data_IF_092353205872
#
_entry.id   IF_092353205872
#
_cell.length_a   1.000
_cell.length_b   1.000
_cell.length_c   1.000
_cell.angle_alpha   90.00
_cell.angle_beta   90.00
_cell.angle_gamma   90.00
#
_symmetry.space_group_name_H-M   'P 1'
#
loop_
_entity.id
_entity.type
_entity.pdbx_description
1 polymer ?
#
# COMPACT_ATOMS: atom_id res chain seq x y z
N UNK A 1 37.58 24.75 83.17
CA UNK A 1 38.64 23.79 82.51
C UNK A 1 38.64 24.49 81.14
N UNK A 2 39.90 25.56 80.89
CA UNK A 2 41.21 25.31 80.95
C UNK A 2 41.74 24.39 79.52
N UNK A 3 42.21 24.64 78.46
CA UNK A 3 43.74 25.30 78.34
C UNK A 3 43.46 25.13 76.54
N UNK A 4 44.32 26.22 75.98
CA UNK A 4 45.45 26.86 76.51
C UNK A 4 46.11 27.84 75.38
N UNK A 5 47.12 28.10 75.26
CA UNK A 5 47.05 29.64 74.78
C UNK A 5 49.01 29.05 73.87
N UNK A 6 48.88 29.84 72.86
CA UNK A 6 50.26 30.80 72.50
C UNK A 6 50.29 31.10 71.05
N UNK A 7 50.96 32.59 70.76
CA UNK A 7 51.71 32.56 69.89
C UNK A 7 53.33 32.57 70.28
N UNK A 8 54.10 33.72 69.37
CA UNK A 8 54.15 34.27 68.21
C UNK A 8 55.34 33.29 67.01
N UNK A 9 55.71 33.73 66.10
CA UNK A 9 56.95 34.42 65.65
C UNK A 9 56.82 34.66 63.94
N UNK A 10 57.50 36.20 64.32
CA UNK A 10 58.08 36.42 62.66
C UNK A 10 59.12 36.24 62.98
N UNK A 11 59.52 35.87 61.19
CA UNK A 11 60.70 35.90 60.39
C UNK A 11 60.90 36.61 59.28
N UNK A 12 61.45 37.44 58.01
CA UNK A 12 61.93 38.17 57.70
C UNK A 12 61.86 37.62 55.90
N UNK A 13 61.50 37.81 55.19
CA UNK A 13 62.08 38.00 53.20
C UNK A 13 63.26 37.67 53.11
N UNK A 14 63.31 37.04 51.61
CA UNK A 14 64.49 36.93 50.68
C UNK A 14 63.99 36.83 49.47
N UNK A 15 64.46 37.33 48.50
CA UNK A 15 63.84 37.95 46.82
C UNK A 15 63.96 36.84 45.52
N UNK A 16 62.95 38.10 44.69
CA UNK A 16 62.95 37.56 43.69
C UNK A 16 63.72 36.89 42.08
N UNK A 17 63.32 36.16 41.96
CA UNK A 17 63.97 35.63 40.41
C UNK A 17 62.71 35.74 38.78
N UNK A 18 63.13 36.43 38.17
CA UNK A 18 62.70 37.03 36.66
C UNK A 18 61.31 36.64 35.80
N UNK A 19 60.99 36.91 35.24
CA UNK A 19 59.21 36.42 34.66
C UNK A 19 59.98 35.59 33.72
N UNK A 20 59.12 34.16 33.61
CA UNK A 20 58.94 33.45 32.49
C UNK A 20 58.47 33.77 30.91
N UNK A 21 58.74 34.12 30.16
CA UNK A 21 58.63 34.26 28.51
C UNK A 21 57.10 34.23 28.23
N UNK A 22 56.12 34.73 27.55
CA UNK A 22 55.03 34.69 26.71
C UNK A 22 54.94 33.59 26.02
N UNK A 23 54.21 32.65 26.30
CA UNK A 23 53.38 31.77 25.55
C UNK A 23 53.03 32.26 24.04
N UNK A 24 53.00 31.68 22.80
CA UNK A 24 52.32 31.75 22.32
C UNK A 24 50.87 31.27 22.29
N UNK A 25 49.35 32.01 22.41
CA UNK A 25 48.49 31.43 22.41
C UNK A 25 48.00 30.43 21.15
N UNK A 26 47.91 29.44 20.86
CA UNK A 26 47.04 28.81 20.31
C UNK A 26 46.00 29.36 19.38
N UNK A 27 46.20 29.47 18.35
CA UNK A 27 44.39 30.25 18.44
C UNK A 27 43.18 29.12 18.00
N UNK A 28 42.14 28.85 18.49
CA UNK A 28 41.96 27.54 18.69
C UNK A 28 41.15 26.98 17.31
N UNK A 29 41.13 26.25 17.01
CA UNK A 29 40.95 25.55 15.51
C UNK A 29 39.26 25.65 15.69
N UNK A 30 38.92 26.03 14.27
CA UNK A 30 37.29 26.08 14.38
C UNK A 30 36.84 24.69 14.09
N UNK A 31 35.69 24.75 15.18
CA UNK A 31 34.73 23.90 15.54
C UNK A 31 34.16 23.29 13.84
N UNK A 32 34.36 22.38 13.26
CA UNK A 32 33.39 21.85 12.58
C UNK A 32 31.83 22.36 12.63
N UNK A 33 31.23 23.23 12.02
CA UNK A 33 30.05 23.25 12.25
C UNK A 33 29.07 22.18 11.38
N UNK A 34 28.78 21.41 12.40
CA UNK A 34 27.76 19.99 11.93
C UNK A 34 26.72 20.55 11.68
N UNK A 35 26.73 21.04 10.03
CA UNK A 35 25.43 21.88 9.89
C UNK A 35 24.77 20.13 9.39
N UNK A 36 23.48 20.31 10.65
CA UNK A 36 22.70 19.55 10.20
C UNK A 36 21.45 19.21 9.27
N UNK A 37 22.22 17.88 8.78
CA UNK A 37 21.85 17.39 7.62
C UNK A 37 20.40 17.81 7.52
N UNK A 38 19.56 18.29 6.78
CA UNK A 38 18.22 18.21 7.14
C UNK A 38 17.12 16.86 6.81
N UNK A 39 16.58 16.79 8.06
CA UNK A 39 15.80 15.43 8.14
C UNK A 39 15.00 15.25 6.87
N UNK A 40 14.93 14.41 6.25
CA UNK A 40 14.23 14.02 5.48
C UNK A 40 12.40 14.80 6.02
N UNK A 41 12.09 15.48 5.53
CA UNK A 41 10.57 16.44 6.07
C UNK A 41 9.82 15.09 4.92
N UNK A 42 8.88 14.49 5.75
CA UNK A 42 7.93 13.70 5.12
C UNK A 42 7.31 14.10 4.00
N UNK A 43 7.71 13.75 2.63
CA UNK A 43 6.41 14.41 1.43
C UNK A 43 5.47 13.85 1.96
N UNK A 44 4.30 14.55 2.34
CA UNK A 44 3.30 14.24 2.25
C UNK A 44 2.33 14.16 0.76
N UNK A 45 2.71 13.31 0.20
CA UNK A 45 2.30 13.80 -1.37
C UNK A 45 0.95 13.87 -0.91
N UNK A 46 0.55 14.92 -2.30
CA UNK A 46 -1.34 15.01 -2.28
C UNK A 46 -1.89 14.03 -3.41
N UNK A 47 -2.47 13.45 -2.60
CA UNK A 47 -2.99 12.49 -3.58
C UNK A 47 -4.74 12.27 -4.34
N UNK A 48 -5.17 12.40 -5.56
CA UNK A 48 -7.00 12.21 -5.49
C UNK A 48 -7.29 11.17 -4.85
N UNK A 49 -7.51 11.26 -3.76
CA UNK A 49 -8.23 9.73 -3.08
C UNK A 49 -9.06 10.16 -3.26
N UNK A 50 -10.32 8.56 -4.01
CA UNK A 50 -11.06 8.33 -4.33
C UNK A 50 -12.09 7.38 -3.08
N UNK A 51 -12.84 8.07 -3.16
CA UNK A 51 -13.86 7.38 -1.83
C UNK A 51 -15.12 5.93 -2.53
N UNK A 52 -14.58 4.94 -2.46
CA UNK A 52 -15.32 3.65 -2.54
C UNK A 52 -16.29 3.33 -2.42
N UNK A 53 -17.75 3.22 -3.23
CA UNK A 53 -18.54 2.88 -2.80
C UNK A 53 -18.91 1.35 -3.06
N UNK A 54 -18.29 0.37 -3.80
CA UNK A 54 -18.55 -1.13 -4.09
C UNK A 54 -16.95 -1.67 -4.12
N UNK A 55 -16.22 -3.02 -3.45
CA UNK A 55 -15.50 -3.38 -3.54
C UNK A 55 -15.65 -4.63 -3.19
N UNK A 56 -15.30 -5.67 -4.01
CA UNK A 56 -15.09 -6.80 -4.36
C UNK A 56 -13.25 -6.92 -4.33
N UNK A 57 -13.03 -7.62 -3.27
CA UNK A 57 -11.38 -8.01 -2.89
C UNK A 57 -11.25 -9.07 -2.71
N UNK A 58 -9.16 -9.90 -2.53
CA UNK A 58 -9.17 -11.32 -2.34
C UNK A 58 -8.51 -10.89 -1.41
N UNK A 59 -8.31 -11.27 0.09
CA UNK A 59 -7.28 -11.56 0.68
C UNK A 59 -6.48 -12.86 0.50
N UNK A 60 -5.01 -13.00 0.29
CA UNK A 60 -4.59 -13.82 0.54
C UNK A 60 -3.73 -13.74 2.00
N UNK A 61 -3.49 -14.89 2.47
CA UNK A 61 -2.45 -15.29 3.23
C UNK A 61 -1.09 -14.63 3.46
N UNK A 62 -0.97 -13.47 4.79
CA UNK A 62 0.20 -12.66 4.68
C UNK A 62 1.55 -13.14 3.72
N UNK A 63 1.53 -12.64 2.34
CA UNK A 63 2.87 -12.52 1.63
C UNK A 63 3.56 -11.02 2.10
N UNK A 64 4.89 -11.07 1.32
CA UNK A 64 5.84 -9.89 1.04
C UNK A 64 4.83 -8.42 0.93
N UNK A 65 3.68 -8.41 0.86
CA UNK A 65 2.95 -6.90 1.01
C UNK A 65 1.95 -6.70 1.74
N UNK A 66 2.06 -8.03 2.69
CA UNK A 66 1.52 -7.61 3.88
C UNK A 66 1.63 -6.20 4.82
N UNK A 67 3.27 -6.15 4.38
CA UNK A 67 4.66 -5.10 5.42
C UNK A 67 3.45 -3.67 5.01
N UNK A 68 2.32 -3.46 4.28
CA UNK A 68 1.72 -2.07 3.74
C UNK A 68 0.72 -1.97 4.32
N UNK A 69 -0.09 -3.18 5.07
CA UNK A 69 -1.19 -3.25 5.18
C UNK A 69 -2.15 -3.41 3.98
N UNK A 70 -1.93 -3.51 2.77
CA UNK A 70 -2.01 -3.89 1.70
C UNK A 70 -2.61 -4.84 0.94
N UNK A 71 -2.51 -6.35 2.02
CA UNK A 71 -3.65 -7.93 1.52
C UNK A 71 -4.59 -8.22 0.88
N UNK A 72 -4.83 -6.95 0.63
CA UNK A 72 -5.95 -6.95 -0.40
C UNK A 72 -5.78 -6.74 -1.76
N UNK A 73 -6.24 -7.66 -2.39
CA UNK A 73 -6.53 -7.22 -3.87
C UNK A 73 -8.01 -7.41 -4.65
N UNK A 74 -8.13 -5.95 -4.88
CA UNK A 74 -9.30 -5.53 -5.67
C UNK A 74 -9.52 -6.51 -6.87
N UNK A 75 -11.15 -7.23 -7.33
CA UNK A 75 -11.10 -7.86 -8.41
C UNK A 75 -12.14 -6.77 -8.83
N UNK A 76 -12.65 -5.70 -8.18
CA UNK A 76 -13.79 -5.03 -8.92
C UNK A 76 -14.09 -3.80 -7.49
N UNK A 77 -13.73 -2.48 -8.20
CA UNK A 77 -14.40 -1.32 -7.75
C UNK A 77 -14.82 -0.11 -8.68
N UNK A 78 -15.66 0.10 -7.57
CA UNK A 78 -16.75 1.26 -8.06
C UNK A 78 -16.43 2.30 -7.21
N UNK A 79 -15.73 3.36 -7.46
CA UNK A 79 -15.91 4.61 -6.79
C UNK A 79 -17.01 5.85 -7.13
N UNK A 80 -17.59 6.59 -6.35
CA UNK A 80 -18.23 7.43 -6.21
C UNK A 80 -18.50 8.49 -7.02
N UNK A 81 -17.42 8.80 -8.35
CA UNK A 81 -17.66 9.35 -9.17
C UNK A 81 -18.00 8.35 -10.86
N UNK A 82 -17.87 7.63 -10.35
CA UNK A 82 -17.94 6.35 -11.16
C UNK A 82 -17.63 5.39 -11.81
N UNK A 83 -16.07 6.30 -11.40
CA UNK A 83 -14.92 5.05 -12.29
C UNK A 83 -14.89 3.78 -11.32
N UNK A 84 -14.94 2.39 -12.63
CA UNK A 84 -14.73 1.27 -12.41
C UNK A 84 -13.34 1.07 -12.75
N UNK A 85 -12.44 0.45 -11.48
CA UNK A 85 -11.42 -1.00 -12.18
C UNK A 85 -12.21 -2.04 -11.61
N UNK A 86 -11.11 -2.95 -12.53
CA UNK A 86 -11.71 -4.70 -12.35
C UNK A 86 -10.81 -5.39 -13.21
N UNK A 87 -10.52 -6.60 -12.32
CA UNK A 87 -9.53 -7.81 -13.13
C UNK A 87 -10.64 -8.58 -13.75
N UNK A 88 -9.96 -9.69 -14.35
CA UNK A 88 -10.93 -10.90 -14.65
C UNK A 88 -9.91 -12.35 -14.47
N UNK A 89 -10.85 -13.31 -13.12
CA UNK A 89 -9.92 -14.49 -13.10
C UNK A 89 -9.03 -14.74 -14.46
N UNK A 90 -9.40 -14.78 -15.61
CA UNK A 90 -8.94 -15.36 -16.79
C UNK A 90 -8.51 -13.89 -17.66
N UNK A 91 -8.30 -13.07 -17.45
CA UNK A 91 -7.55 -12.01 -17.74
C UNK A 91 -6.54 -11.24 -16.45
N UNK A 92 -5.25 -11.47 -16.80
CA UNK A 92 -4.19 -10.44 -16.15
C UNK A 92 -4.34 -9.01 -15.97
N UNK A 93 -4.55 -8.12 -17.19
CA UNK A 93 -5.19 -7.23 -17.77
C UNK A 93 -6.42 -6.48 -16.84
N UNK A 94 -5.62 -5.59 -15.68
CA UNK A 94 -6.23 -4.36 -15.05
C UNK A 94 -7.59 -3.35 -16.04
N UNK A 95 -8.84 -3.69 -15.78
CA UNK A 95 -8.89 -2.67 -16.82
C UNK A 95 -10.16 -1.50 -16.41
N UNK A 96 -10.45 -0.81 -16.88
CA UNK A 96 -11.05 0.58 -16.27
C UNK A 96 -12.33 1.56 -17.18
N UNK A 97 -13.19 1.89 -16.51
CA UNK A 97 -14.11 2.45 -17.55
C UNK A 97 -15.17 3.33 -16.44
N UNK A 98 -15.76 4.81 -16.38
CA UNK A 98 -16.46 5.87 -16.07
C UNK A 98 -17.55 5.33 -16.45
N UNK A 99 -18.72 4.64 -15.43
CA UNK A 99 -19.90 4.15 -15.48
C UNK A 99 -20.50 5.86 -15.22
N UNK A 100 -22.18 5.25 -15.88
CA UNK A 100 -22.90 6.27 -15.91
C UNK A 100 -23.45 6.54 -14.23
N UNK A 101 -24.24 7.57 -13.67
CA UNK A 101 -24.69 7.10 -12.74
C UNK A 101 -25.97 5.86 -12.68
N UNK A 102 -26.59 6.04 -14.06
CA UNK A 102 -28.04 4.24 -14.06
C UNK A 102 -27.15 3.25 -13.67
N UNK A 103 -25.97 3.22 -14.90
CA UNK A 103 -25.14 2.02 -14.47
C UNK A 103 -25.15 1.77 -13.06
N UNK A 104 -24.65 2.72 -12.27
CA UNK A 104 -23.89 1.98 -10.63
C UNK A 104 -25.06 2.17 -10.14
N UNK A 105 -26.16 2.69 -10.14
CA UNK A 105 -27.40 2.60 -9.65
C UNK A 105 -28.29 0.93 -9.78
N UNK A 106 -28.11 0.63 -11.00
CA UNK A 106 -28.93 -0.21 -11.81
C UNK A 106 -27.77 -1.74 -11.01
N UNK A 107 -26.06 -1.53 -10.95
CA UNK A 107 -25.51 -2.26 -10.21
C UNK A 107 -25.75 -2.84 -9.20
N UNK A 108 -26.02 -1.31 -8.37
CA UNK A 108 -26.38 -1.35 -6.55
C UNK A 108 -27.98 -2.12 -6.31
N UNK A 109 -28.76 -1.54 -7.03
CA UNK A 109 -30.14 -2.21 -7.23
C UNK A 109 -30.08 -3.51 -7.47
N UNK A 110 -29.22 -4.05 -8.14
CA UNK A 110 -28.96 -5.76 -8.43
C UNK A 110 -28.75 -6.29 -7.59
N UNK A 111 -27.49 -5.82 -6.51
CA UNK A 111 -27.26 -6.39 -5.07
C UNK A 111 -28.55 -6.25 -4.46
N UNK A 112 -28.84 -5.47 -4.42
CA UNK A 112 -30.36 -5.40 -3.01
C UNK A 112 -31.19 -6.40 -3.51
N UNK A 113 -31.26 -6.98 -4.55
CA UNK A 113 -32.45 -7.78 -5.51
C UNK A 113 -31.77 -9.33 -5.25
N UNK A 114 -30.59 -9.05 -5.34
CA UNK A 114 -30.14 -10.73 -4.47
C UNK A 114 -30.15 -11.24 -3.43
N UNK A 115 -30.42 -10.37 -2.44
CA UNK A 115 -30.71 -10.52 -1.06
C UNK A 115 -29.01 -10.01 -0.55
N UNK A 116 -28.03 -8.82 -1.07
CA UNK A 116 -26.95 -8.59 -0.25
C UNK A 116 -27.34 -7.49 0.84
N UNK A 117 -28.60 -7.26 1.05
CA UNK A 117 -28.67 -6.50 2.39
C UNK A 117 -29.39 -7.06 3.17
N UNK A 118 -30.23 -8.37 3.27
CA UNK A 118 -30.63 -9.59 3.80
C UNK A 118 -29.85 -10.27 4.29
N UNK A 119 -28.14 -10.54 4.39
CA UNK A 119 -27.19 -11.30 4.73
C UNK A 119 -26.63 -10.68 5.92
N UNK A 120 -26.25 -11.36 6.88
CA UNK A 120 -25.77 -11.21 8.14
C UNK A 120 -24.30 -11.39 8.02
N UNK A 121 -23.42 -9.87 8.16
CA UNK A 121 -22.21 -9.95 8.07
C UNK A 121 -21.59 -11.31 9.16
N UNK A 122 -20.69 -11.50 8.57
CA UNK A 122 -20.18 -12.71 9.55
C UNK A 122 -18.62 -13.01 9.04
N UNK A 123 -18.03 -12.82 9.97
CA UNK A 123 -16.43 -12.85 9.93
C UNK A 123 -16.06 -14.73 10.00
N UNK A 124 -16.89 -15.46 10.40
CA UNK A 124 -17.16 -16.67 11.09
C UNK A 124 -16.26 -17.68 9.34
N UNK A 125 -16.47 -18.68 10.23
CA UNK A 125 -15.64 -19.61 8.99
C UNK A 125 -16.27 -20.68 9.22
N UNK A 126 -17.38 -20.98 10.24
CA UNK A 126 -17.79 -22.10 11.07
C UNK A 126 -18.67 -22.30 10.44
N UNK A 127 -19.11 -23.67 10.53
CA UNK A 127 -21.16 -23.77 9.95
C UNK A 127 -22.11 -23.27 10.43
N UNK A 128 -22.26 -22.71 11.48
CA UNK A 128 -23.14 -22.04 11.77
C UNK A 128 -23.55 -20.47 11.24
N UNK A 129 -22.11 -20.34 9.99
CA UNK A 129 -22.50 -19.37 9.74
C UNK A 129 -23.41 -19.09 8.60
N UNK A 130 -24.70 -18.23 8.28
CA UNK A 130 -25.44 -18.00 7.75
C UNK A 130 -25.37 -18.08 6.10
N UNK A 131 -24.40 -17.27 5.57
CA UNK A 131 -23.77 -17.16 4.46
C UNK A 131 -23.11 -18.59 3.25
N UNK A 132 -23.21 -19.97 4.44
CA UNK A 132 -23.00 -20.97 3.83
C UNK A 132 -24.35 -22.36 4.14
N UNK A 133 -23.99 -23.11 3.34
CA UNK A 133 -24.97 -24.13 3.14
C UNK A 133 -24.70 -25.53 2.77
N UNK A 134 -23.67 -25.66 4.20
CA UNK A 134 -22.63 -26.94 4.37
C UNK A 134 -23.78 -28.32 4.01
N UNK A 135 -25.07 -28.35 4.90
CA UNK A 135 -25.56 -29.23 4.92
C UNK A 135 -24.63 -30.47 6.14
N UNK A 136 -24.79 -31.87 5.86
CA UNK A 136 -23.58 -32.98 6.47
C UNK A 136 -22.25 -32.83 6.06
N UNK A 137 -21.85 -31.54 5.37
CA UNK A 137 -20.74 -32.11 4.66
C UNK A 137 -19.64 -30.82 5.25
N UNK A 138 -19.84 -30.52 6.31
CA UNK A 138 -18.46 -29.66 6.71
C UNK A 138 -17.70 -30.18 7.08
N UNK A 139 -16.23 -29.42 6.19
CA UNK A 139 -14.74 -29.92 7.14
C UNK A 139 -13.77 -28.89 7.40
N UNK A 140 -13.34 -28.75 8.30
CA UNK A 140 -12.57 -27.61 8.53
C UNK A 140 -11.18 -27.49 7.49
N UNK A 141 -10.91 -26.48 6.86
CA UNK A 141 -9.98 -26.08 6.43
C UNK A 141 -8.95 -24.81 6.75
N UNK A 142 -7.49 -25.02 7.05
CA UNK A 142 -6.97 -24.22 7.99
C UNK A 142 -5.90 -22.75 7.35
N UNK A 143 -6.31 -23.04 5.28
CA UNK A 143 -5.33 -22.81 4.48
C UNK A 143 -6.31 -22.06 3.18
N UNK A 144 -6.43 -20.48 2.96
CA UNK A 144 -7.09 -20.21 2.02
C UNK A 144 -6.95 -18.76 2.06
N UNK A 145 -7.72 -18.39 0.84
CA UNK A 145 -7.90 -16.71 0.70
C UNK A 145 -9.26 -16.97 0.93
N UNK A 146 -9.47 -15.00 2.21
CA UNK A 146 -10.66 -14.58 2.16
C UNK A 146 -11.39 -13.49 1.22
N UNK A 147 -12.81 -13.46 0.89
CA UNK A 147 -13.05 -12.77 -0.36
C UNK A 147 -13.74 -11.95 0.29
N UNK A 148 -13.57 -10.39 0.51
CA UNK A 148 -14.38 -9.54 0.51
C UNK A 148 -15.52 -8.78 -0.10
N UNK A 149 -16.53 -8.42 0.46
CA UNK A 149 -17.48 -7.82 -0.50
C UNK A 149 -18.14 -6.20 0.70
N UNK A 150 -17.70 -5.22 0.25
CA UNK A 150 -17.65 -4.19 0.42
C UNK A 150 -18.57 -3.34 -0.09
N UNK A 151 -19.41 -2.94 0.41
CA UNK A 151 -20.51 -1.81 0.13
C UNK A 151 -20.57 -0.36 1.08
N UNK A 152 -19.65 0.74 0.62
CA UNK A 152 -19.84 1.95 1.32
C UNK A 152 -20.57 2.92 0.97
N UNK A 153 -22.07 3.11 1.59
CA UNK A 153 -23.30 3.87 1.12
C UNK A 153 -23.62 4.39 2.62
N UNK A 154 -25.40 4.97 2.33
CA UNK A 154 -25.94 5.25 3.61
C UNK A 154 -25.93 4.33 4.73
N UNK A 155 -26.28 3.04 4.33
CA UNK A 155 -25.84 1.68 5.58
C UNK A 155 -24.67 1.19 4.62
N UNK A 156 -23.54 1.23 5.35
CA UNK A 156 -22.15 0.70 4.90
C UNK A 156 -22.57 -0.85 5.60
N UNK A 157 -22.38 -2.06 4.52
CA UNK A 157 -22.42 -3.36 4.38
C UNK A 157 -21.06 -4.23 4.01
N UNK A 158 -20.70 -5.11 4.75
CA UNK A 158 -19.58 -5.90 4.69
C UNK A 158 -19.75 -7.42 4.70
N UNK A 159 -19.23 -8.13 3.64
CA UNK A 159 -19.35 -9.55 3.69
C UNK A 159 -18.50 -10.06 3.56
N UNK A 160 -17.75 -11.11 3.80
CA UNK A 160 -17.29 -12.03 3.53
C UNK A 160 -17.30 -12.99 3.83
N UNK A 161 -16.43 -14.31 2.58
CA UNK A 161 -16.87 -15.35 2.89
C UNK A 161 -15.05 -16.12 2.13
N UNK A 162 -14.82 -17.93 3.01
CA UNK A 162 -13.56 -18.30 2.72
C UNK A 162 -13.91 -18.84 1.35
N UNK A 163 -12.68 -19.19 0.32
CA UNK A 163 -12.91 -19.25 -0.60
C UNK A 163 -12.51 -20.66 -0.93
N UNK A 164 -12.20 -21.63 -0.24
CA UNK A 164 -12.23 -23.05 -0.24
C UNK A 164 -13.92 -23.37 -0.22
N UNK A 165 -14.49 -22.59 0.90
CA UNK A 165 -15.71 -22.76 1.24
C UNK A 165 -16.86 -22.42 -0.11
N UNK A 166 -16.46 -21.93 -1.19
CA UNK A 166 -17.48 -21.07 -2.31
C UNK A 166 -18.40 -21.85 -2.66
N UNK A 167 -18.23 -23.40 -3.08
CA UNK A 167 -19.58 -24.50 -2.83
C UNK A 167 -20.24 -24.25 -2.00
N UNK A 168 -20.15 -24.22 -1.21
CA UNK A 168 -21.01 -24.17 0.10
C UNK A 168 -22.25 -22.84 0.38
N UNK A 169 -21.45 -22.13 -0.86
CA UNK A 169 -21.99 -20.67 -0.45
C UNK A 169 -23.81 -21.23 -0.25
N UNK A 170 -24.62 -20.07 0.55
CA UNK A 170 -25.95 -20.20 0.24
C UNK A 170 -26.59 -19.55 -0.60
N UNK A 171 -27.88 -19.50 -1.01
CA UNK A 171 -28.22 -19.38 -2.25
C UNK A 171 -28.39 -17.58 -2.88
N UNK A 172 -28.57 -17.12 -1.54
CA UNK A 172 -28.03 -15.43 -2.10
C UNK A 172 -27.05 -15.28 -2.41
N UNK A 173 -25.49 -15.56 -1.70
CA UNK A 173 -24.50 -15.19 -1.16
C UNK A 173 -23.62 -15.82 -2.64
N UNK A 174 -24.07 -16.93 -3.16
CA UNK A 174 -23.83 -17.85 -4.49
C UNK A 174 -24.43 -16.27 -5.68
N UNK A 175 -25.25 -16.52 -5.80
CA UNK A 175 -26.37 -15.26 -6.94
C UNK A 175 -25.06 -14.60 -7.06
N UNK A 176 -25.33 -13.36 -5.79
CA UNK A 176 -24.06 -12.41 -5.40
C UNK A 176 -22.58 -12.54 -6.11
N UNK A 177 -22.33 -13.04 -5.97
CA UNK A 177 -21.09 -14.12 -6.78
C UNK A 177 -20.73 -14.37 -7.93
N UNK A 178 -21.89 -14.92 -8.43
CA UNK A 178 -21.77 -15.39 -9.66
C UNK A 178 -22.46 -14.02 -10.35
N UNK A 179 -22.97 -12.76 -10.12
CA UNK A 179 -23.30 -11.74 -10.44
C UNK A 179 -22.04 -11.04 -10.79
N UNK A 180 -21.17 -11.02 -9.65
CA UNK A 180 -19.71 -10.32 -9.15
C UNK A 180 -18.62 -10.89 -10.54
N UNK A 181 -18.61 -12.09 -10.42
CA UNK A 181 -17.90 -12.92 -11.54
C UNK A 181 -18.22 -12.66 -12.98
N UNK A 182 -19.21 -12.15 -13.15
CA UNK A 182 -19.71 -12.06 -14.61
C UNK A 182 -19.95 -10.65 -14.96
N UNK A 183 -20.21 -9.88 -13.93
CA UNK A 183 -20.25 -8.40 -14.15
C UNK A 183 -18.98 -7.57 -15.54
N UNK A 184 -19.67 -7.47 -16.32
CA UNK A 184 -19.46 -7.01 -17.45
C UNK A 184 -20.08 -5.57 -18.11
N UNK A 185 -20.23 -4.41 -17.68
CA UNK A 185 -20.35 -3.33 -18.11
C UNK A 185 -20.15 -2.74 -19.97
N UNK A 186 -19.50 -3.76 -20.48
CA UNK A 186 -18.77 -3.14 -22.13
C UNK A 186 -17.92 -2.19 -22.22
N UNK A 187 -17.07 -1.90 -23.22
CA UNK A 187 -16.28 -0.61 -23.36
C UNK A 187 -15.34 -0.60 -21.99
N UNK A 188 -14.21 -1.66 -21.88
CA UNK A 188 -13.82 -1.31 -21.01
C UNK A 188 -12.36 -1.05 -21.32
N UNK A 189 -11.99 -0.20 -20.97
CA UNK A 189 -9.81 0.30 -21.56
C UNK A 189 -9.30 -0.43 -20.64
N UNK A 190 -7.89 -0.18 -20.99
CA UNK A 190 -6.52 -0.29 -20.26
C UNK A 190 -6.69 0.61 -19.20
N UNK A 191 -6.60 -0.57 -18.04
CA UNK A 191 -6.42 0.54 -16.86
C UNK A 191 -4.61 0.91 -16.65
N UNK A 192 -4.17 2.62 -16.28
CA UNK A 192 -3.45 3.05 -16.48
C UNK A 192 -3.05 3.77 -15.14
N UNK A 193 -2.54 3.08 -14.40
CA UNK A 193 -1.79 3.12 -12.77
C UNK A 193 -0.95 4.63 -13.09
N UNK A 194 -1.41 5.76 -11.93
CA UNK A 194 -0.48 6.77 -12.02
C UNK A 194 -0.21 6.47 -11.17
N UNK A 195 -0.21 5.58 -9.94
CA UNK A 195 0.58 5.13 -9.06
C UNK A 195 1.25 3.32 -8.54
N UNK A 196 2.40 3.09 -8.10
CA UNK A 196 2.92 2.18 -8.31
C UNK A 196 3.88 2.14 -6.69
N UNK A 197 3.96 0.67 -5.80
CA UNK A 197 5.45 0.56 -5.38
C UNK A 197 6.20 -0.59 -6.26
N UNK A 198 7.79 0.09 -6.59
CA UNK A 198 8.42 -0.78 -7.16
C UNK A 198 9.27 -1.60 -5.67
N UNK A 199 9.57 -3.04 -6.49
CA UNK A 199 10.72 -3.51 -5.41
C UNK A 199 11.75 -3.93 -6.20
N UNK A 200 12.70 -3.35 -6.08
CA UNK A 200 13.77 -4.40 -7.24
C UNK A 200 14.91 -5.11 -6.56
N UNK A 201 15.23 -5.98 -6.96
CA UNK A 201 16.34 -7.16 -6.52
C UNK A 201 17.51 -7.52 -7.02
N UNK A 202 18.48 -6.94 -6.94
CA UNK A 202 19.65 -7.48 -7.80
C UNK A 202 19.73 -9.26 -8.02
N UNK A 203 19.85 -9.78 -9.47
CA UNK A 203 19.74 -11.07 -9.53
C UNK A 203 18.47 -11.17 -9.99
N UNK A 204 18.75 -12.60 -10.37
CA UNK A 204 16.92 -13.07 -10.63
C UNK A 204 16.53 -14.02 -9.82
N UNK A 205 14.83 -13.75 -9.45
CA UNK A 205 14.59 -14.57 -8.13
C UNK A 205 14.61 -16.01 -8.62
N UNK A 206 14.60 -16.81 -7.23
CA UNK A 206 14.88 -17.90 -7.74
C UNK A 206 13.79 -18.92 -8.09
N UNK A 207 12.56 -18.27 -8.54
CA UNK A 207 10.83 -18.94 -8.31
C UNK A 207 10.84 -18.39 -10.35
N UNK A 208 11.85 -18.24 -10.92
CA UNK A 208 12.16 -17.70 -12.09
C UNK A 208 12.72 -18.58 -13.12
N UNK A 209 12.18 -18.82 -14.27
CA UNK A 209 12.74 -20.58 -14.66
C UNK A 209 13.61 -19.79 -15.65
N UNK A 210 15.06 -20.37 -15.98
CA UNK A 210 16.35 -20.08 -15.99
C UNK A 210 16.41 -19.79 -17.45
N UNK A 211 15.12 -19.85 -18.58
CA UNK A 211 14.42 -19.69 -20.13
C UNK A 211 14.66 -18.40 -20.25
N UNK A 212 13.55 -17.79 -18.94
CA UNK A 212 13.37 -16.27 -19.09
C UNK A 212 14.51 -15.33 -19.16
N UNK A 213 14.27 -14.96 -20.74
CA UNK A 213 15.51 -13.52 -21.16
C UNK A 213 15.03 -12.33 -20.15
N UNK A 214 16.11 -11.60 -19.68
CA UNK A 214 16.19 -10.47 -19.19
C UNK A 214 16.05 -9.14 -20.09
N UNK A 215 15.23 -7.99 -20.65
CA UNK A 215 15.05 -7.33 -21.30
C UNK A 215 15.49 -6.23 -20.74
N UNK A 216 16.15 -4.88 -21.92
CA UNK A 216 16.95 -3.95 -21.36
C UNK A 216 15.86 -2.91 -19.97
N UNK A 217 16.66 -2.45 -19.71
CA UNK A 217 15.59 -1.39 -18.74
C UNK A 217 15.65 0.16 -19.21
N UNK A 218 14.89 0.49 -19.86
CA UNK A 218 14.86 1.79 -20.63
C UNK A 218 14.17 2.87 -20.30
N UNK A 219 14.18 2.85 -18.28
CA UNK A 219 14.06 4.43 -17.84
C UNK A 219 15.50 5.51 -17.66
N UNK A 220 14.91 6.15 -18.12
CA UNK A 220 16.36 7.62 -17.80
C UNK A 220 16.04 7.97 -16.59
N UNK A 221 15.27 8.11 -15.90
CA UNK A 221 14.80 8.55 -14.64
C UNK A 221 14.90 7.58 -13.19
N UNK A 222 14.95 6.30 -13.28
CA UNK A 222 14.81 5.38 -12.63
C UNK A 222 16.33 4.17 -12.70
N UNK A 223 17.03 4.63 -11.46
CA UNK A 223 18.11 3.70 -11.57
C UNK A 223 18.50 2.19 -11.12
N UNK A 224 18.02 1.02 -11.36
CA UNK A 224 17.81 0.01 -10.98
C UNK A 224 18.99 -0.62 -9.79
N UNK A 225 20.39 -0.38 -10.27
CA UNK A 225 21.25 -0.44 -9.18
C UNK A 225 20.72 0.26 -7.64
N UNK A 226 20.67 1.74 -8.01
CA UNK A 226 20.24 2.63 -6.82
C UNK A 226 19.10 1.79 -5.97
N UNK A 227 17.40 1.90 -6.86
CA UNK A 227 16.66 1.15 -6.18
C UNK A 227 16.87 -0.17 -5.64
N UNK A 228 17.74 -1.15 -5.74
CA UNK A 228 17.98 -2.36 -5.71
C UNK A 228 18.52 -2.31 -3.93
N UNK A 229 19.12 -1.34 -3.43
CA UNK A 229 19.50 -0.66 -1.88
C UNK A 229 18.26 -0.06 -0.84
N UNK A 230 16.85 0.13 -1.53
CA UNK A 230 16.13 0.33 -0.87
C UNK A 230 14.94 -0.70 -0.62
N UNK A 231 14.20 -0.98 0.52
CA UNK A 231 12.96 -1.89 0.16
C UNK A 231 12.18 -1.72 -0.88
N UNK A 232 11.72 -0.26 -0.84
CA UNK A 232 10.52 -0.12 -2.13
C UNK A 232 10.94 1.08 -2.70
N UNK A 233 10.81 1.37 -3.85
CA UNK A 233 10.22 2.84 -4.02
C UNK A 233 8.92 3.04 -4.60
N UNK A 234 8.50 4.18 -4.54
CA UNK A 234 7.04 4.79 -4.83
C UNK A 234 7.17 5.08 -6.01
N UNK A 235 6.63 5.24 -7.09
CA UNK A 235 6.31 5.97 -8.07
C UNK A 235 5.24 6.64 -8.48
N UNK A 236 4.91 7.97 -8.91
CA UNK A 236 4.00 8.29 -9.83
C UNK A 236 3.58 9.27 -10.92
N UNK A 237 2.60 9.70 -11.35
CA UNK A 237 2.18 10.13 -12.47
C UNK A 237 2.61 9.17 -13.57
N UNK A 238 3.49 10.13 -14.68
CA UNK A 238 4.00 9.73 -16.05
C UNK A 238 4.61 8.74 -16.19
N UNK A 239 6.08 8.71 -14.59
CA UNK A 239 6.84 7.62 -14.88
C UNK A 239 6.22 6.44 -14.13
N UNK A 240 4.98 6.32 -13.09
CA UNK A 240 4.04 5.29 -13.27
C UNK A 240 3.77 4.67 -14.50
N UNK A 241 2.99 5.45 -15.35
CA UNK A 241 2.62 4.73 -16.26
C UNK A 241 3.67 4.28 -17.26
N UNK A 242 4.46 4.85 -17.37
CA UNK A 242 5.84 4.60 -18.77
C UNK A 242 6.31 2.87 -17.31
N UNK A 243 6.87 2.86 -16.61
CA UNK A 243 7.52 1.86 -15.77
C UNK A 243 6.32 0.35 -15.76
N UNK A 244 4.99 0.89 -15.32
CA UNK A 244 4.00 -0.24 -15.66
C UNK A 244 3.84 -0.57 -17.14
N UNK A 245 3.87 0.32 -18.38
CA UNK A 245 4.29 -0.23 -19.84
C UNK A 245 5.40 -1.03 -20.22
N UNK A 246 6.52 -0.66 -19.37
CA UNK A 246 7.72 -1.73 -19.64
C UNK A 246 7.33 -2.94 -18.85
N UNK A 247 6.82 -3.38 -18.07
CA UNK A 247 6.92 -4.33 -17.29
C UNK A 247 5.85 -5.44 -17.86
N UNK A 248 4.59 -4.67 -18.07
CA UNK A 248 3.25 -5.20 -19.25
C UNK A 248 4.09 -5.64 -20.52
N UNK A 249 5.59 -5.54 -20.70
CA UNK A 249 6.39 -6.03 -22.20
C UNK A 249 6.98 -7.13 -21.68
N UNK A 250 7.14 -7.31 -19.90
CA UNK A 250 7.80 -8.65 -19.86
C UNK A 250 7.18 -8.90 -18.68
N UNK A 251 6.44 -9.67 -18.68
CA UNK A 251 5.48 -10.38 -17.01
C UNK A 251 6.38 -11.49 -16.25
N UNK A 252 7.83 -11.66 -16.95
CA UNK A 252 8.93 -12.45 -15.81
C UNK A 252 9.44 -11.33 -15.10
N UNK A 253 9.31 -9.98 -15.58
CA UNK A 253 9.77 -8.52 -14.31
C UNK A 253 11.52 -8.63 -14.71
N UNK A 254 12.05 -9.67 -14.83
CA UNK A 254 13.15 -9.62 -15.26
C UNK A 254 14.06 -8.06 -16.42
N UNK A 255 14.73 -7.50 -15.68
CA UNK A 255 15.42 -6.37 -16.56
C UNK A 255 16.98 -6.47 -16.41
N UNK A 256 17.46 -5.69 -17.34
CA UNK A 256 19.06 -5.31 -17.58
C UNK A 256 19.38 -4.16 -17.37
N UNK A 257 20.34 -3.39 -16.64
CA UNK A 257 21.10 -2.22 -16.89
C UNK A 257 22.52 -2.27 -16.46
N UNK A 258 22.95 -1.85 -17.15
CA UNK A 258 25.06 -1.85 -17.39
C UNK A 258 25.22 -3.63 -17.04
N UNK A 259 24.95 -4.31 -17.80
CA UNK A 259 25.01 -5.92 -17.90
C UNK A 259 24.33 -6.53 -16.72
N UNK A 260 23.69 -5.81 -15.61
CA UNK A 260 23.49 -6.70 -14.28
C UNK A 260 21.86 -7.12 -14.44
N UNK A 261 21.83 -8.21 -14.15
CA UNK A 261 20.18 -8.72 -13.69
C UNK A 261 19.76 -7.72 -12.83
N UNK A 262 18.30 -7.65 -12.61
CA UNK A 262 17.61 -7.26 -11.43
C UNK A 262 16.15 -8.05 -11.70
N UNK A 263 15.57 -8.12 -11.26
CA UNK A 263 13.94 -8.52 -10.76
C UNK A 263 13.28 -7.59 -10.19
N UNK A 264 12.40 -6.73 -10.81
CA UNK A 264 11.37 -5.89 -10.68
C UNK A 264 9.69 -6.38 -10.46
N UNK A 265 9.53 -6.23 -9.28
CA UNK A 265 8.23 -6.15 -8.99
C UNK A 265 7.19 -5.27 -8.69
N UNK A 266 6.43 -5.48 -9.10
CA UNK A 266 5.00 -4.16 -8.94
C UNK A 266 3.73 -3.87 -8.32
N UNK A 267 3.67 -3.85 -6.97
CA UNK A 267 2.11 -3.33 -6.47
C UNK A 267 1.60 -2.10 -7.16
N UNK A 268 0.26 -2.18 -7.78
CA UNK A 268 -0.30 -0.80 -8.40
C UNK A 268 -0.83 -0.81 -7.06
N UNK A 269 -1.35 0.83 -7.04
CA UNK A 269 -1.57 1.48 -5.87
C UNK A 269 -2.75 1.95 -6.68
N UNK A 270 -4.02 1.37 -6.11
CA UNK A 270 -5.58 2.10 -6.59
C UNK A 270 -6.38 3.35 -5.58
N UNK A 271 -6.82 3.98 -6.63
CA UNK A 271 -7.25 5.38 -5.71
C UNK A 271 -7.72 5.31 -4.57
N UNK A 272 -8.29 4.63 -4.19
CA UNK A 272 -8.09 4.39 -2.30
C UNK A 272 -7.16 4.42 -1.30
N UNK A 273 -6.37 3.78 -2.22
CA UNK A 273 -5.15 3.09 -0.93
C UNK A 273 -3.84 3.98 -0.86
N UNK A 274 -3.29 3.91 0.71
CA UNK A 274 -2.50 5.14 0.92
C UNK A 274 -1.37 4.32 1.39
N UNK A 275 -0.18 4.33 1.58
CA UNK A 275 1.11 3.74 1.40
C UNK A 275 1.64 3.99 3.02
N UNK A 276 1.52 5.49 3.35
CA UNK A 276 1.81 6.16 4.35
C UNK A 276 1.23 6.51 5.71
N UNK A 277 0.57 6.08 6.85
CA UNK A 277 0.43 6.31 8.01
C UNK A 277 0.69 7.94 8.19
N UNK A 278 -0.09 8.92 8.21
CA UNK A 278 0.06 10.27 8.20
C UNK A 278 0.17 10.97 6.67
N UNK A 279 -0.36 10.50 5.31
CA UNK A 279 -0.98 10.74 4.05
C UNK A 279 -2.42 11.70 4.78
N UNK A 280 -2.64 12.85 4.77
CA UNK A 280 -3.82 13.40 4.60
C UNK A 280 -4.80 13.30 3.25
N UNK A 281 -5.29 12.69 2.51
CA UNK A 281 -6.18 13.30 1.63
C UNK A 281 -6.86 14.07 1.21
N UNK A 282 -6.84 14.75 0.27
CA UNK A 282 -6.46 16.66 -0.42
C UNK A 282 -8.40 17.07 -0.06
N UNK A 283 -9.36 15.74 -0.15
CA UNK A 283 -10.53 15.93 0.35
C UNK A 283 -11.19 14.80 0.45
N UNK A 284 -11.60 13.87 1.97
CA UNK A 284 -12.54 13.17 1.88
C UNK A 284 -13.88 13.95 1.39
N UNK A 285 -14.73 13.81 0.23
CA UNK A 285 -15.54 14.26 -0.02
C UNK A 285 -17.03 13.69 1.18
N UNK A 286 -17.61 15.19 1.42
CA UNK A 286 -18.21 15.12 2.58
C UNK A 286 -19.74 13.59 1.76
N UNK A 287 -20.29 13.08 2.68
CA UNK A 287 -21.67 12.57 1.95
C UNK A 287 -22.26 13.07 1.53
N UNK A 288 -22.45 14.47 1.67
CA UNK A 288 -23.03 15.34 0.83
C UNK A 288 -22.63 15.74 -0.70
N UNK A 289 -21.50 15.66 -1.05
CA UNK A 289 -21.35 15.88 -2.11
C UNK A 289 -20.61 14.94 -3.16
N UNK A 290 -21.24 13.54 -2.75
CA UNK A 290 -20.71 12.33 -3.82
C UNK A 290 -21.79 12.70 -4.60
N UNK A 291 -20.76 12.49 -6.38
CA UNK A 291 -21.48 12.66 -7.45
C UNK A 291 -22.70 11.84 -7.92
N UNK A 292 -22.94 10.43 -7.76
CA UNK A 292 -23.60 10.00 -7.55
C UNK A 292 -24.56 9.57 -6.90
N UNK A 293 -26.01 9.75 -6.70
CA UNK A 293 -26.66 9.73 -5.44
C UNK A 293 -27.68 8.59 -5.92
N UNK A 294 -28.01 7.74 -5.37
CA UNK A 294 -29.13 6.30 -5.94
C UNK A 294 -30.19 6.37 -4.77
N UNK A 295 -30.68 7.63 -4.86
CA UNK A 295 -31.66 7.66 -4.42
C UNK A 295 -33.20 7.78 -4.81
N UNK A 296 -33.89 6.85 -4.48
CA UNK A 296 -34.98 6.20 -5.69
C UNK A 296 -36.08 7.62 -5.72
#
# INVERSE_FOLDING_TARGET
MSACTSLPFMATATPTLPPPTATPTRTPRPTPTSTLTPSPTPVFATYPWKHVWFEYSVSSPPEVTSQFGLAEEPLLVIYTDGLLITTRTKDSKIRSRVLSTNEVCQFIDRLDLLGFFELEPSNSTDEANPIYDFGDNYQAVDEGNTVFLNLDRNTPKSLSFFEPYKKYLARPMRKITEFLDAYNPGWLNVYEPDRLILFVKTGKDASVSERVKAQAWNSETLNLSELANVPYTFVEGTQAVDVYAQIAKNEAGIFLEDDVEYTVTVRLLYPHEIVNVGSVPLATPTDSLLPVNCNP
#
